data_IF_788969356092
#
_entry.id   IF_788969356092
#
_cell.length_a   1.000
_cell.length_b   1.000
_cell.length_c   1.000
_cell.angle_alpha   90.00
_cell.angle_beta   90.00
_cell.angle_gamma   90.00
#
_symmetry.space_group_name_H-M   'P 1'
#
loop_
_entity.id
_entity.type
_entity.pdbx_description
1 polymer ?
#
# COMPACT_ATOMS: atom_id res chain seq x y z
N UNK A 1 -42.71 -69.81 -0.97
CA UNK A 1 -41.31 -69.07 -1.93
C UNK A 1 -41.80 -67.28 -0.92
N UNK A 2 -40.45 -66.87 -0.14
CA UNK A 2 -40.89 -65.99 0.88
C UNK A 2 -40.69 -63.93 -0.43
N UNK A 3 -41.83 -63.52 -0.03
CA UNK A 3 -41.56 -62.32 -0.82
C UNK A 3 -40.89 -61.22 -0.15
N UNK A 4 -39.82 -60.43 -1.49
CA UNK A 4 -38.79 -59.39 -0.99
C UNK A 4 -39.76 -58.18 -0.26
N UNK A 5 -39.29 -57.33 1.17
CA UNK A 5 -39.85 -56.35 1.40
C UNK A 5 -38.91 -55.33 0.90
N UNK A 6 -39.65 -54.07 0.37
CA UNK A 6 -38.90 -53.47 -0.15
C UNK A 6 -39.02 -51.81 0.85
N UNK A 7 -38.18 -51.45 1.30
CA UNK A 7 -38.05 -50.04 2.14
C UNK A 7 -38.29 -48.98 1.34
N UNK A 8 -38.51 -47.85 1.69
CA UNK A 8 -38.68 -46.56 1.22
C UNK A 8 -37.76 -45.81 2.44
N UNK A 9 -36.30 -45.07 2.05
CA UNK A 9 -36.12 -44.02 2.89
C UNK A 9 -35.70 -43.28 1.81
N UNK A 10 -36.93 -42.01 0.64
CA UNK A 10 -36.35 -41.29 0.41
C UNK A 10 -35.69 -40.22 1.46
N UNK A 11 -34.68 -39.90 1.30
CA UNK A 11 -34.03 -38.49 2.08
C UNK A 11 -34.51 -37.37 1.99
N UNK A 12 -35.43 -36.59 2.87
CA UNK A 12 -35.40 -35.28 2.39
C UNK A 12 -34.59 -34.48 3.94
N UNK A 13 -33.25 -34.15 2.77
CA UNK A 13 -32.53 -33.41 3.35
C UNK A 13 -32.33 -32.16 2.45
N UNK A 14 -33.07 -31.91 2.09
CA UNK A 14 -33.26 -30.18 1.11
C UNK A 14 -32.79 -29.18 2.36
N UNK A 15 -31.43 -27.84 2.13
CA UNK A 15 -31.41 -27.16 2.71
C UNK A 15 -30.79 -26.58 4.28
N UNK A 16 -29.74 -26.49 4.25
CA UNK A 16 -29.23 -24.98 4.73
C UNK A 16 -27.76 -24.57 4.08
N UNK A 17 -28.33 -23.76 2.76
CA UNK A 17 -27.48 -23.05 1.48
C UNK A 17 -27.83 -21.82 1.96
N UNK A 18 -28.70 -21.35 2.65
CA UNK A 18 -29.32 -19.88 2.54
C UNK A 18 -28.74 -18.87 4.17
N UNK A 19 -27.95 -19.37 4.83
CA UNK A 19 -27.12 -19.30 6.03
C UNK A 19 -25.83 -18.63 5.61
N UNK A 20 -25.35 -19.07 4.42
CA UNK A 20 -23.91 -18.68 4.10
C UNK A 20 -23.64 -17.66 3.30
N UNK A 21 -24.76 -17.13 2.70
CA UNK A 21 -25.26 -15.52 1.94
C UNK A 21 -25.13 -14.49 3.07
N UNK A 22 -25.85 -14.59 4.09
CA UNK A 22 -26.00 -13.88 4.46
C UNK A 22 -24.70 -12.91 5.47
N UNK A 23 -23.62 -14.17 6.08
CA UNK A 23 -22.53 -13.61 7.05
C UNK A 23 -21.25 -13.27 5.77
N UNK A 24 -21.17 -13.57 4.56
CA UNK A 24 -20.62 -12.95 3.57
C UNK A 24 -21.03 -11.41 3.05
N UNK A 25 -22.00 -11.40 3.14
CA UNK A 25 -22.51 -9.57 2.84
C UNK A 25 -22.49 -8.74 3.88
N UNK A 26 -22.66 -9.00 5.15
CA UNK A 26 -22.49 -8.39 5.94
C UNK A 26 -20.93 -8.13 6.20
N UNK A 27 -19.86 -9.29 6.08
CA UNK A 27 -18.23 -8.66 6.00
C UNK A 27 -17.87 -7.92 5.16
N UNK A 28 -18.55 -7.96 3.44
CA UNK A 28 -18.50 -7.47 2.65
C UNK A 28 -18.47 -6.06 2.93
N UNK A 29 -19.99 -5.28 4.13
CA UNK A 29 -20.39 -4.25 3.88
C UNK A 29 -19.72 -3.26 4.89
N UNK A 30 -19.31 -3.76 5.66
CA UNK A 30 -18.52 -3.54 6.86
C UNK A 30 -17.01 -3.45 6.05
N UNK A 31 -16.15 -4.07 5.29
CA UNK A 31 -14.86 -3.73 4.66
C UNK A 31 -15.41 -2.66 3.88
N UNK A 32 -16.35 -2.22 2.88
CA UNK A 32 -16.75 -1.06 2.27
C UNK A 32 -16.30 0.09 3.09
N UNK A 33 -16.70 0.39 4.38
CA UNK A 33 -16.10 1.62 5.05
C UNK A 33 -14.99 1.92 5.46
N UNK A 34 -13.89 0.63 5.32
CA UNK A 34 -12.96 0.50 5.28
C UNK A 34 -12.37 1.06 3.96
N UNK A 35 -12.62 1.57 3.15
CA UNK A 35 -11.65 2.03 2.01
C UNK A 35 -11.81 3.08 1.75
N UNK A 36 -10.39 3.93 1.45
CA UNK A 36 -10.32 5.30 1.25
C UNK A 36 -10.58 5.68 -0.18
N UNK A 37 -11.31 5.00 -1.25
CA UNK A 37 -11.59 5.16 -2.39
C UNK A 37 -10.20 5.41 -3.44
N UNK A 38 -9.02 5.50 -2.58
CA UNK A 38 -8.17 6.15 -3.60
C UNK A 38 -7.05 4.90 -4.37
N UNK A 39 -6.22 4.82 -5.30
CA UNK A 39 -5.98 3.71 -5.96
C UNK A 39 -4.98 3.03 -5.02
N UNK A 40 -3.86 3.37 -3.88
CA UNK A 40 -3.43 3.40 -2.77
C UNK A 40 -4.16 2.12 -1.81
N UNK A 41 -5.62 1.59 -1.79
CA UNK A 41 -6.47 0.87 -1.46
C UNK A 41 -6.21 -1.07 -2.57
N UNK A 42 -5.65 -0.04 -3.21
CA UNK A 42 -5.57 -1.65 -4.25
C UNK A 42 -4.15 -2.43 -4.40
N UNK A 43 -3.33 -1.65 -3.05
CA UNK A 43 -1.76 -1.72 -3.23
C UNK A 43 -1.23 -2.13 -1.72
N UNK A 44 -0.46 -3.34 -0.98
CA UNK A 44 -0.57 -3.00 0.49
C UNK A 44 1.04 -2.95 0.33
N UNK A 45 1.49 -2.00 0.79
CA UNK A 45 2.66 -1.77 1.55
C UNK A 45 3.30 -2.78 2.42
N UNK A 46 2.39 -3.60 3.30
CA UNK A 46 2.70 -4.30 4.38
C UNK A 46 3.02 -5.45 3.82
N UNK A 47 2.14 -6.12 2.91
CA UNK A 47 2.48 -7.31 1.91
C UNK A 47 3.49 -6.91 1.43
N UNK A 48 3.85 -6.09 0.50
CA UNK A 48 4.94 -5.79 -0.37
C UNK A 48 6.58 -6.01 0.68
N UNK A 49 6.17 -5.46 1.78
CA UNK A 49 7.83 -5.37 2.77
C UNK A 49 7.87 -7.26 3.03
N UNK A 50 6.61 -7.79 3.34
CA UNK A 50 7.00 -9.14 3.48
C UNK A 50 7.33 -9.80 2.73
N UNK A 51 6.70 -9.74 0.93
CA UNK A 51 7.24 -10.30 -0.18
C UNK A 51 8.61 -10.18 -0.05
N UNK A 52 8.75 -9.02 -0.37
CA UNK A 52 10.36 -8.79 -0.48
C UNK A 52 11.48 -9.13 0.46
N UNK A 53 10.86 -9.34 1.84
CA UNK A 53 11.71 -10.16 2.67
C UNK A 53 11.84 -11.90 2.36
N UNK A 54 11.20 -12.49 1.74
CA UNK A 54 10.74 -13.48 1.24
C UNK A 54 11.16 -13.83 -0.21
N UNK A 55 11.81 -12.97 -0.67
CA UNK A 55 12.54 -12.97 -2.17
C UNK A 55 14.13 -13.40 -1.85
N UNK A 56 14.11 -13.40 -3.27
CA UNK A 56 15.74 -13.45 -2.90
C UNK A 56 16.74 -12.19 -3.26
N UNK A 57 15.97 -12.18 -5.03
CA UNK A 57 16.80 -10.85 -5.11
C UNK A 57 15.89 -9.67 -5.62
N UNK A 58 15.82 -8.40 -6.14
CA UNK A 58 14.79 -7.70 -6.60
C UNK A 58 14.13 -7.92 -8.12
N UNK A 59 15.19 -8.90 -8.17
CA UNK A 59 14.54 -9.48 -9.91
C UNK A 59 13.12 -10.61 -9.56
N UNK A 60 13.70 -11.63 -8.69
CA UNK A 60 12.84 -12.10 -7.95
C UNK A 60 11.53 -11.95 -7.26
N UNK A 61 11.69 -10.30 -6.22
CA UNK A 61 10.67 -9.77 -5.71
C UNK A 61 10.11 -9.00 -7.09
N UNK A 62 10.51 -8.72 -8.01
CA UNK A 62 9.71 -7.98 -9.32
C UNK A 62 8.46 -9.04 -9.39
N UNK A 63 9.27 -10.26 -9.74
CA UNK A 63 8.81 -11.70 -10.41
C UNK A 63 7.26 -12.01 -9.71
N UNK A 64 7.34 -11.99 -8.26
CA UNK A 64 7.05 -12.25 -7.23
C UNK A 64 5.35 -11.52 -7.02
N UNK A 65 5.72 -9.92 -7.63
CA UNK A 65 4.76 -9.15 -7.31
C UNK A 65 3.95 -9.10 -8.24
N UNK A 66 4.22 -9.42 -9.27
CA UNK A 66 3.52 -9.88 -10.31
C UNK A 66 3.14 -11.12 -10.89
N UNK A 67 3.03 -11.85 -9.62
CA UNK A 67 2.36 -13.23 -10.19
C UNK A 67 0.45 -13.12 -9.35
N UNK A 68 0.03 -13.45 -10.09
CA UNK A 68 -1.37 -13.83 -10.32
C UNK A 68 -2.15 -14.18 -8.52
N UNK A 69 -1.45 -14.65 -8.13
CA UNK A 69 -1.95 -14.90 -6.55
C UNK A 69 -0.97 -14.47 -5.34
N UNK A 70 -0.83 -13.27 -5.60
CA UNK A 70 0.00 -12.46 -4.79
C UNK A 70 -1.01 -11.82 -4.23
N UNK A 71 -1.10 -11.23 -2.30
CA UNK A 71 -1.74 -10.51 -2.12
C UNK A 71 -1.46 -9.01 -2.15
N UNK A 72 -0.59 -8.89 -2.63
CA UNK A 72 0.23 -7.14 -2.78
C UNK A 72 0.13 -6.54 -3.77
N UNK A 73 -0.30 -6.79 -4.74
CA UNK A 73 -0.64 -6.02 -6.20
C UNK A 73 -2.09 -6.12 -6.61
N UNK A 74 -2.80 -5.34 -6.46
CA UNK A 74 -4.20 -5.52 -7.06
C UNK A 74 -4.67 -4.28 -8.23
N UNK A 75 -3.37 -3.67 -8.48
CA UNK A 75 -3.94 -2.44 -9.08
C UNK A 75 -4.38 -2.12 -10.67
N UNK A 76 -5.06 -1.32 -10.96
CA UNK A 76 -5.84 -1.18 -12.18
C UNK A 76 -5.91 0.45 -12.38
N UNK A 77 -4.90 0.88 -12.35
CA UNK A 77 -4.59 2.79 -12.46
C UNK A 77 -4.94 3.18 -14.10
N UNK A 78 -4.83 2.23 -14.84
CA UNK A 78 -5.42 2.74 -16.35
C UNK A 78 -6.69 2.24 -16.64
N UNK A 79 -7.32 1.95 -15.59
CA UNK A 79 -9.07 1.56 -15.68
C UNK A 79 -9.11 0.44 -17.13
N UNK A 80 -8.24 -0.76 -17.35
CA UNK A 80 -8.80 -1.22 -18.91
C UNK A 80 -9.20 -2.90 -18.14
N UNK A 81 -9.04 -2.76 -16.54
CA UNK A 81 -10.40 -4.14 -16.15
C UNK A 81 -9.11 -5.25 -15.94
N UNK A 82 -7.73 -4.78 -16.21
CA UNK A 82 -6.88 -5.92 -16.07
C UNK A 82 -5.49 -5.26 -14.79
N UNK A 83 -4.80 -6.47 -14.07
CA UNK A 83 -3.87 -5.51 -13.50
C UNK A 83 -2.53 -4.98 -13.69
N UNK A 84 -2.49 -3.70 -13.60
CA UNK A 84 -1.24 -3.28 -13.97
C UNK A 84 0.36 -3.90 -13.83
N UNK A 85 1.42 -4.22 -14.35
CA UNK A 85 2.35 -4.86 -13.99
C UNK A 85 3.36 -3.70 -13.30
N UNK A 86 3.78 -3.60 -12.55
CA UNK A 86 4.74 -3.17 -11.69
C UNK A 86 6.16 -3.48 -11.69
N UNK A 87 6.71 -2.48 -12.33
CA UNK A 87 8.28 -3.28 -12.58
C UNK A 87 9.19 -2.28 -11.21
N UNK A 88 9.88 -2.70 -11.04
CA UNK A 88 11.31 -2.40 -10.21
C UNK A 88 12.30 -2.16 -10.99
N UNK A 89 12.46 -0.68 -10.50
CA UNK A 89 14.01 0.42 -10.92
C UNK A 89 14.76 0.56 -9.61
N UNK A 90 16.02 0.00 -9.54
CA UNK A 90 17.09 0.25 -8.52
C UNK A 90 17.87 1.40 -8.58
N UNK A 91 17.93 1.83 -7.76
CA UNK A 91 18.76 3.63 -7.46
C UNK A 91 19.89 2.77 -6.31
N UNK A 92 21.13 3.26 -6.49
CA UNK A 92 21.88 3.22 -5.68
C UNK A 92 22.56 4.69 -5.30
N UNK A 93 23.06 4.96 -3.88
CA UNK A 93 24.42 5.77 -4.00
C UNK A 93 25.22 5.32 -2.61
N UNK A 94 26.51 4.99 -2.59
CA UNK A 94 27.40 4.23 -1.62
C UNK A 94 26.39 3.24 -1.30
N UNK A 95 26.28 3.32 0.14
CA UNK A 95 25.28 2.39 0.98
C UNK A 95 23.41 2.81 0.92
N UNK A 96 23.41 3.43 0.14
CA UNK A 96 21.86 3.96 0.21
C UNK A 96 21.13 3.45 -1.18
N UNK A 97 20.16 2.55 -0.77
CA UNK A 97 19.32 1.98 -1.91
C UNK A 97 17.96 2.37 -1.74
N UNK A 98 17.41 2.34 -3.25
CA UNK A 98 15.82 2.66 -3.80
C UNK A 98 15.38 2.04 -4.51
N UNK A 99 14.56 0.88 -4.41
CA UNK A 99 13.67 0.40 -5.18
C UNK A 99 12.68 0.87 -5.71
N UNK A 100 12.14 1.40 -6.41
CA UNK A 100 10.97 1.84 -6.86
C UNK A 100 10.28 1.05 -7.58
N UNK A 101 9.15 1.45 -7.32
CA UNK A 101 7.86 0.02 -7.59
C UNK A 101 6.90 0.77 -8.93
N UNK A 102 7.17 0.81 -10.06
CA UNK A 102 6.48 1.76 -11.35
C UNK A 102 5.15 0.76 -12.19
N UNK A 103 4.16 1.25 -12.08
CA UNK A 103 3.37 1.06 -12.79
C UNK A 103 3.47 1.29 -13.80
N UNK A 104 3.54 0.13 -14.96
CA UNK A 104 3.32 0.63 -16.39
C UNK A 104 1.92 0.58 -17.30
N UNK A 105 1.69 2.14 -17.20
CA UNK A 105 -0.01 2.10 -17.68
C UNK A 105 0.00 2.44 -19.09
N UNK A 106 1.16 2.63 -19.97
CA UNK A 106 1.14 2.77 -21.48
C UNK A 106 2.93 3.15 -21.90
N UNK A 107 2.65 3.35 -23.24
CA UNK A 107 3.95 3.65 -23.79
C UNK A 107 4.84 4.77 -22.61
N UNK A 108 4.42 6.06 -22.89
CA UNK A 108 4.92 7.16 -22.28
C UNK A 108 4.32 7.38 -20.95
N UNK A 109 3.78 6.46 -20.00
CA UNK A 109 2.75 7.01 -18.90
C UNK A 109 3.32 5.74 -17.95
N UNK A 110 3.84 5.99 -16.52
CA UNK A 110 4.39 5.18 -15.56
C UNK A 110 3.86 6.07 -14.01
N UNK A 111 3.45 5.69 -13.32
CA UNK A 111 3.56 5.73 -11.80
C UNK A 111 4.22 4.92 -10.92
N UNK A 112 4.83 5.56 -10.20
CA UNK A 112 5.53 5.49 -9.23
C UNK A 112 4.51 4.71 -7.50
N UNK A 113 4.38 3.48 -7.80
CA UNK A 113 3.42 3.49 -6.32
C UNK A 113 3.93 3.45 -5.36
N UNK A 114 5.15 2.89 -4.65
CA UNK A 114 5.78 2.98 -3.68
C UNK A 114 7.39 2.85 -4.00
N UNK A 115 8.29 3.16 -2.99
CA UNK A 115 9.36 3.04 -3.08
C UNK A 115 9.60 1.90 -1.43
N UNK A 116 10.65 1.14 -1.83
CA UNK A 116 11.55 0.41 -0.79
C UNK A 116 12.45 1.25 -0.65
N UNK A 117 13.21 2.02 0.51
CA UNK A 117 13.83 2.41 1.23
C UNK A 117 15.14 2.02 1.91
N UNK A 118 16.28 1.28 1.54
CA UNK A 118 17.59 0.53 2.14
C UNK A 118 18.24 1.47 2.85
N UNK A 119 18.88 1.81 3.82
CA UNK A 119 20.17 2.05 4.07
C UNK A 119 20.92 1.52 5.66
N UNK A 120 22.20 1.08 4.79
CA UNK A 120 23.15 0.43 6.06
C UNK A 120 23.24 1.47 7.05
N UNK A 121 23.22 1.16 8.09
CA UNK A 121 23.70 1.97 9.57
C UNK A 121 25.10 1.55 10.38
N UNK A 122 25.68 0.22 9.96
CA UNK A 122 26.92 -0.38 10.73
C UNK A 122 26.87 -1.24 10.02
N UNK A 123 28.01 -2.29 10.70
CA UNK A 123 28.80 -3.47 9.38
C UNK A 123 27.73 -4.93 9.47
N UNK A 124 26.59 -4.91 9.80
CA UNK A 124 25.27 -5.79 9.93
C UNK A 124 24.39 -5.57 10.13
N UNK A 125 24.13 -3.74 9.88
CA UNK A 125 22.73 -3.39 10.27
C UNK A 125 22.14 -2.70 9.36
N UNK A 126 21.01 -2.96 8.82
CA UNK A 126 20.30 -1.84 7.54
C UNK A 126 18.86 -1.96 8.55
N UNK A 127 18.29 -0.82 8.00
CA UNK A 127 17.09 -0.36 8.26
C UNK A 127 16.42 -0.06 6.75
N UNK A 128 15.04 -0.92 6.51
CA UNK A 128 13.91 -0.46 6.15
C UNK A 128 12.84 0.03 5.79
N UNK A 129 12.31 1.36 5.05
CA UNK A 129 11.11 1.79 4.83
C UNK A 129 10.60 1.87 3.55
N UNK A 130 9.31 1.06 3.48
CA UNK A 130 8.36 1.55 2.13
C UNK A 130 7.63 2.42 2.08
N UNK A 131 7.88 3.28 1.20
CA UNK A 131 6.74 4.64 1.16
C UNK A 131 5.99 4.84 0.07
N UNK A 132 4.58 4.79 0.20
CA UNK A 132 3.76 4.98 -0.39
C UNK A 132 3.60 6.37 -1.35
N UNK A 133 3.65 6.35 -3.04
CA UNK A 133 3.69 7.37 -3.58
C UNK A 133 2.07 8.79 -3.61
N UNK A 134 2.61 9.79 -2.98
CA UNK A 134 1.34 10.65 -2.51
C UNK A 134 -0.37 10.68 -3.70
N UNK A 135 0.40 10.42 -4.73
CA UNK A 135 -0.40 10.66 -5.87
C UNK A 135 -1.26 9.43 -5.99
N UNK A 136 -0.53 8.06 -5.17
CA UNK A 136 -1.55 7.02 -5.49
C UNK A 136 -2.30 6.83 -4.10
N UNK A 137 -1.72 7.00 -2.95
CA UNK A 137 -2.22 7.42 -1.51
C UNK A 137 -2.98 8.31 -0.82
N UNK A 138 -2.66 9.47 -1.84
CA UNK A 138 -3.67 10.63 -1.19
C UNK A 138 -2.45 11.36 -0.47
N UNK A 139 -1.62 11.11 0.17
CA UNK A 139 -0.34 11.61 0.81
C UNK A 139 0.91 10.68 0.82
N UNK A 140 1.92 11.05 1.27
CA UNK A 140 2.90 10.37 1.47
C UNK A 140 2.53 9.16 2.76
N UNK A 141 2.71 7.89 2.83
CA UNK A 141 2.27 6.60 3.43
C UNK A 141 3.63 5.78 3.68
N UNK A 142 3.92 6.12 4.98
CA UNK A 142 5.46 5.61 5.26
C UNK A 142 4.97 3.79 5.98
N UNK A 143 5.51 2.68 5.62
CA UNK A 143 5.35 1.48 6.58
C UNK A 143 6.96 1.14 7.02
N UNK A 144 7.26 0.23 7.72
CA UNK A 144 8.13 -0.26 8.20
C UNK A 144 8.07 -1.41 9.09
N UNK A 145 8.99 -2.74 8.94
CA UNK A 145 8.55 -3.88 9.70
C UNK A 145 9.03 -3.68 11.10
N UNK A 146 8.49 -4.64 11.78
CA UNK A 146 8.65 -4.02 13.32
C UNK A 146 8.90 -5.02 14.07
N UNK A 147 9.18 -5.23 15.30
CA UNK A 147 9.60 -6.94 16.67
C UNK A 147 8.65 -5.91 17.77
N UNK A 148 8.16 -6.85 18.39
CA UNK A 148 7.39 -6.69 19.87
C UNK A 148 8.54 -7.11 20.21
N UNK A 149 8.83 -5.75 21.20
CA UNK A 149 9.78 -6.66 22.53
C UNK A 149 8.92 -6.83 23.58
N UNK A 150 8.59 -7.51 24.82
CA UNK A 150 7.82 -7.61 25.61
C UNK A 150 9.09 -6.92 26.61
N UNK A 151 8.27 -5.64 26.96
CA UNK A 151 9.18 -4.86 27.78
C UNK A 151 8.97 -5.95 29.29
N UNK A 152 9.97 -5.86 29.40
CA UNK A 152 9.93 -6.90 30.82
C UNK A 152 10.31 -5.53 31.89
N UNK A 153 8.92 -4.69 32.23
CA UNK A 153 9.21 -3.80 33.30
C UNK A 153 9.57 -4.97 34.81
N UNK A 154 10.75 -4.44 35.19
CA UNK A 154 11.32 -5.07 36.40
C UNK A 154 11.20 -5.18 37.57
N UNK A 155 9.62 -4.24 37.86
CA UNK A 155 9.19 -3.61 39.25
C UNK A 155 7.66 -4.47 39.26
N UNK A 156 7.02 -5.30 38.09
CA UNK A 156 5.58 -5.86 38.32
C UNK A 156 5.96 -7.47 37.86
N UNK A 157 6.18 -8.26 38.60
CA UNK A 157 6.26 -9.65 38.48
C UNK A 157 5.22 -10.12 39.50
N UNK A 158 3.96 -10.30 38.50
CA UNK A 158 2.93 -10.66 38.87
C UNK A 158 1.79 -11.25 37.76
N UNK A 159 0.50 -11.90 37.91
CA UNK A 159 -0.39 -12.25 36.99
C UNK A 159 -0.74 -10.75 36.42
N UNK A 160 -0.73 -9.94 37.16
CA UNK A 160 -1.56 -8.51 36.33
C UNK A 160 -0.61 -7.48 36.09
N UNK A 161 0.81 -8.03 35.73
CA UNK A 161 1.60 -7.45 34.84
C UNK A 161 1.39 -6.87 33.44
N UNK A 162 1.08 -5.50 32.95
CA UNK A 162 0.61 -4.93 32.01
C UNK A 162 1.85 -4.42 31.03
N UNK A 163 1.80 -5.51 30.39
CA UNK A 163 2.68 -5.51 29.69
C UNK A 163 2.71 -4.48 28.18
N UNK A 164 3.26 -3.42 28.31
CA UNK A 164 2.80 -2.67 27.38
C UNK A 164 4.23 -3.06 25.63
N UNK A 165 3.96 -3.83 25.08
CA UNK A 165 4.82 -4.06 23.77
C UNK A 165 5.76 -2.87 23.34
N UNK A 166 6.82 -3.01 23.06
CA UNK A 166 7.91 -1.92 22.47
C UNK A 166 7.89 -2.57 20.92
N UNK A 167 7.81 -1.17 20.19
CA UNK A 167 7.96 -2.00 18.61
C UNK A 167 9.15 -1.36 18.09
N UNK A 168 10.13 -2.53 18.16
CA UNK A 168 11.53 -2.23 17.70
C UNK A 168 11.78 -2.19 16.31
N UNK A 169 12.95 -1.25 15.41
CA UNK A 169 12.66 -1.41 14.31
C UNK A 169 13.83 -2.58 14.13
N UNK A 170 13.09 -3.39 13.05
CA UNK A 170 13.73 -4.83 12.43
C UNK A 170 15.07 -4.17 11.40
N UNK A 171 16.31 -4.81 12.13
CA UNK A 171 17.61 -4.57 11.63
C UNK A 171 17.28 -5.80 9.92
N UNK A 172 17.00 -5.79 8.69
CA UNK A 172 17.10 -5.85 7.80
C UNK A 172 18.02 -6.62 6.65
N UNK A 173 19.62 -6.33 7.75
CA UNK A 173 20.73 -7.02 7.16
C UNK A 173 20.64 -8.56 6.42
N UNK A 174 20.13 -9.51 7.26
CA UNK A 174 19.75 -10.69 6.78
C UNK A 174 19.04 -11.17 6.34
N UNK A 175 18.15 -10.19 5.68
CA UNK A 175 17.35 -10.72 4.96
C UNK A 175 17.84 -11.49 3.42
N UNK A 176 17.46 -11.83 2.66
CA UNK A 176 18.21 -12.73 1.35
C UNK A 176 18.43 -11.44 0.10
N UNK A 177 17.52 -10.61 0.09
CA UNK A 177 17.64 -9.67 -1.49
C UNK A 177 18.09 -8.40 -0.55
N UNK A 178 18.45 -8.13 0.63
CA UNK A 178 19.80 -6.98 1.36
C UNK A 178 20.46 -7.63 0.90
N UNK A 179 21.05 -8.40 1.35
CA UNK A 179 22.06 -9.37 1.29
C UNK A 179 22.65 -9.65 -0.12
N UNK A 180 21.68 -9.62 -1.10
CA UNK A 180 21.97 -9.68 -1.90
C UNK A 180 22.53 -8.40 -2.82
N UNK A 181 21.83 -7.36 -2.33
CA UNK A 181 22.17 -5.94 -2.66
C UNK A 181 23.01 -5.24 -2.20
N UNK A 182 23.58 -5.94 -1.02
CA UNK A 182 25.09 -5.60 -0.67
C UNK A 182 26.25 -6.18 -1.06
N UNK A 183 25.71 -7.16 -1.67
CA UNK A 183 27.01 -8.49 -1.88
C UNK A 183 28.07 -7.77 -3.05
N UNK A 184 29.50 -8.18 -2.67
CA UNK A 184 30.02 -7.60 -3.93
C UNK A 184 29.73 -7.79 -5.35
N UNK A 185 30.16 -6.51 -6.17
CA UNK A 185 29.70 -6.78 -7.41
C UNK A 185 28.11 -6.67 -7.67
N UNK A 186 27.48 -6.44 -6.63
CA UNK A 186 25.72 -5.90 -6.82
C UNK A 186 25.94 -4.87 -8.51
N UNK A 187 25.16 -5.15 -9.42
CA UNK A 187 24.70 -4.33 -10.22
C UNK A 187 22.80 -3.47 -9.68
N UNK A 188 22.24 -2.53 -9.50
CA UNK A 188 21.46 -2.47 -9.95
C UNK A 188 20.39 -3.16 -10.18
N UNK A 189 19.66 -3.76 -9.83
CA UNK A 189 18.67 -4.52 -10.71
C UNK A 189 17.42 -3.05 -11.22
N UNK A 190 17.73 -3.14 -12.92
CA UNK A 190 16.38 -2.06 -13.40
C UNK A 190 15.57 -3.12 -14.32
N UNK A 191 14.40 -2.94 -14.24
CA UNK A 191 13.73 -3.95 -14.85
C UNK A 191 13.52 -3.85 -16.62
N UNK A 192 13.81 -4.74 -17.24
CA UNK A 192 13.46 -4.73 -18.60
C UNK A 192 12.30 -5.05 -19.21
N UNK A 193 11.73 -4.73 -18.69
CA UNK A 193 10.00 -4.89 -18.80
C UNK A 193 9.17 -3.32 -19.39
N UNK A 194 8.76 -3.07 -20.08
CA UNK A 194 7.91 -2.10 -20.49
C UNK A 194 6.78 -2.20 -20.90
N UNK A 195 6.02 -1.20 -21.35
CA UNK A 195 4.47 -1.31 -22.00
C UNK A 195 4.85 -1.71 -23.25
N UNK A 196 3.86 -2.82 -22.84
CA UNK A 196 3.28 -4.26 -24.34
C UNK A 196 4.42 -5.01 -24.29
N UNK A 197 5.44 -5.36 -23.64
CA UNK A 197 7.00 -5.76 -23.56
C UNK A 197 6.67 -6.57 -21.75
N UNK A 198 6.02 -7.45 -22.05
CA UNK A 198 5.89 -8.18 -20.58
C UNK A 198 6.61 -9.57 -20.70
N UNK A 199 7.48 -10.12 -19.62
CA UNK A 199 8.01 -11.33 -19.25
C UNK A 199 7.46 -12.42 -19.75
N UNK A 200 7.78 -13.50 -20.32
CA UNK A 200 6.74 -15.03 -20.64
C UNK A 200 6.22 -15.77 -19.83
N UNK A 201 6.07 -15.19 -18.26
CA UNK A 201 5.66 -15.84 -17.34
C UNK A 201 4.40 -15.43 -16.86
N UNK A 202 4.26 -13.62 -17.17
CA UNK A 202 3.51 -13.03 -16.76
C UNK A 202 1.99 -12.69 -17.66
N UNK A 203 0.99 -12.76 -17.57
CA UNK A 203 -0.25 -12.45 -17.90
C UNK A 203 -1.06 -11.27 -17.33
N UNK A 204 -1.63 -10.82 -18.05
CA UNK A 204 -3.03 -9.74 -16.92
C UNK A 204 -3.75 -10.94 -16.78
N UNK A 205 -4.57 -10.13 -15.48
CA UNK A 205 -5.63 -11.00 -14.91
C UNK A 205 -6.44 -9.59 -14.18
N UNK A 206 -7.92 -9.89 -14.29
CA UNK A 206 -8.60 -9.24 -13.71
C UNK A 206 -8.29 -9.12 -12.01
N UNK A 207 -8.49 -7.84 -11.50
CA UNK A 207 -8.62 -7.14 -10.49
C UNK A 207 -9.87 -7.96 -9.54
N UNK A 208 -8.87 -8.28 -8.06
CA UNK A 208 -9.97 -8.69 -7.24
C UNK A 208 -11.40 -7.45 -7.16
N UNK A 209 -12.13 -7.89 -6.31
CA UNK A 209 -13.21 -6.91 -6.30
C UNK A 209 -12.73 -6.58 -4.14
N UNK A 210 -12.89 -5.33 -4.33
CA UNK A 210 -11.62 -4.44 -2.87
C UNK A 210 -11.81 -4.99 -2.03
N UNK A 211 -13.13 -5.58 -1.84
CA UNK A 211 -13.53 -6.36 -0.38
C UNK A 211 -12.64 -7.56 -0.11
N UNK A 212 -12.83 -8.32 -1.07
CA UNK A 212 -11.47 -9.66 -1.42
C UNK A 212 -9.67 -9.38 -1.01
N UNK A 213 -9.94 -7.97 -1.69
CA UNK A 213 -7.96 -7.82 -1.52
C UNK A 213 -8.12 -7.61 0.03
N UNK A 214 -8.80 -6.52 0.28
CA UNK A 214 -8.71 -5.97 1.61
C UNK A 214 -8.55 -6.99 2.68
N UNK A 215 -9.53 -7.87 2.80
CA UNK A 215 -9.33 -9.27 3.20
C UNK A 215 -7.79 -10.07 3.47
N UNK A 216 -7.35 -10.35 2.01
CA UNK A 216 -6.34 -11.04 2.15
C UNK A 216 -4.67 -10.26 2.62
N UNK A 217 -5.10 -9.14 2.69
CA UNK A 217 -3.49 -8.18 3.03
C UNK A 217 -4.21 -8.27 4.36
N UNK A 218 -5.12 -8.05 5.26
CA UNK A 218 -5.10 -8.45 6.74
C UNK A 218 -3.56 -9.36 7.32
N UNK A 219 -3.48 -9.91 7.33
CA UNK A 219 -2.30 -10.68 7.94
C UNK A 219 -0.67 -10.21 8.10
N UNK A 220 -0.76 -9.29 6.93
CA UNK A 220 0.65 -8.73 7.12
C UNK A 220 0.36 -7.74 7.82
N UNK A 221 -0.47 -7.00 8.09
CA UNK A 221 -0.48 -5.91 9.26
C UNK A 221 0.38 -6.35 10.63
N UNK A 222 0.22 -7.80 10.79
CA UNK A 222 1.01 -8.36 12.28
C UNK A 222 2.42 -8.05 12.38
N UNK A 223 3.14 -7.87 11.21
CA UNK A 223 4.82 -7.89 11.15
C UNK A 223 4.99 -6.27 10.45
N UNK A 224 4.57 -5.24 9.78
CA UNK A 224 4.56 -4.33 9.02
C UNK A 224 3.67 -3.01 9.96
N UNK A 225 4.17 -2.10 9.76
CA UNK A 225 2.84 -1.34 10.77
C UNK A 225 3.52 0.55 9.78
N UNK A 226 2.28 1.05 9.74
CA UNK A 226 2.27 2.51 9.49
C UNK A 226 2.62 3.84 9.72
N UNK A 227 3.80 4.18 9.93
CA UNK A 227 4.33 5.34 10.62
C UNK A 227 4.63 6.87 10.35
N UNK A 228 4.51 7.39 11.04
CA UNK A 228 4.48 8.81 10.81
C UNK A 228 5.43 9.62 10.67
N UNK A 229 7.13 9.06 10.59
CA UNK A 229 8.18 9.28 10.29
C UNK A 229 9.16 8.41 9.44
N UNK A 230 9.71 9.44 8.61
CA UNK A 230 10.75 8.79 7.55
C UNK A 230 11.75 8.92 8.46
N UNK A 231 12.47 8.11 8.40
CA UNK A 231 14.07 7.63 9.41
C UNK A 231 15.45 7.51 7.94
N UNK A 232 14.68 7.13 6.64
CA UNK A 232 16.08 6.53 5.87
C UNK A 232 16.31 7.70 4.68
N UNK A 233 16.64 8.80 5.07
CA UNK A 233 16.57 10.23 4.05
C UNK A 233 17.67 9.77 3.39
N UNK A 234 18.76 9.08 3.09
CA UNK A 234 19.67 9.10 2.52
C UNK A 234 18.89 7.98 0.91
N UNK A 235 18.59 7.14 1.54
CA UNK A 235 18.10 6.46 0.09
C UNK A 235 16.88 7.20 -0.35
N UNK A 236 15.93 7.82 0.54
CA UNK A 236 15.39 9.26 -0.40
C UNK A 236 15.78 10.22 -1.10
N UNK A 237 16.83 10.65 -0.35
CA UNK A 237 17.65 11.78 -1.08
C UNK A 237 18.18 11.22 -2.91
N UNK A 238 18.45 9.51 -3.01
CA UNK A 238 18.31 9.18 -4.13
C UNK A 238 17.46 8.96 -4.99
N UNK A 239 16.31 8.60 -4.15
CA UNK A 239 14.92 8.59 -5.29
C UNK A 239 14.41 9.79 -5.56
N UNK A 240 14.23 10.49 -4.71
CA UNK A 240 12.95 11.83 -4.84
C UNK A 240 13.61 12.55 -5.94
N UNK A 241 14.45 12.81 -6.74
CA UNK A 241 14.89 13.50 -8.15
C UNK A 241 14.78 12.76 -9.18
N UNK A 242 14.04 11.33 -9.21
CA UNK A 242 13.38 10.66 -10.38
C UNK A 242 12.54 10.39 -10.19
N UNK A 243 11.09 10.85 -8.97
CA UNK A 243 10.21 10.25 -9.08
C UNK A 243 9.26 10.95 -10.74
N UNK A 244 8.67 9.55 -10.55
CA UNK A 244 7.75 9.72 -11.76
C UNK A 244 6.22 9.94 -11.10
N UNK A 245 5.43 10.79 -12.32
CA UNK A 245 3.82 10.31 -12.01
C UNK A 245 3.75 10.13 -13.58
N UNK A 246 1.67 9.92 -13.03
CA UNK A 246 1.15 10.31 -14.40
C UNK A 246 0.51 10.80 -13.71
N UNK A 247 -0.02 12.05 -15.22
CA UNK A 247 -1.31 13.61 -14.89
C UNK A 247 -2.66 12.58 -14.85
N UNK A 248 -2.62 11.34 -15.38
CA UNK A 248 -4.43 10.70 -15.15
C UNK A 248 -4.27 10.24 -13.56
N UNK A 249 -3.23 9.62 -13.05
CA UNK A 249 -3.41 9.24 -11.48
C UNK A 249 -3.59 10.46 -10.78
N UNK A 250 -2.39 11.48 -11.14
CA UNK A 250 -2.39 12.57 -10.21
C UNK A 250 -4.07 13.71 -10.06
N UNK A 251 -4.43 13.51 -11.52
CA UNK A 251 -5.79 14.45 -11.45
C UNK A 251 -6.86 13.58 -11.08
N UNK A 252 -7.13 12.30 -10.90
CA UNK A 252 -8.01 11.41 -9.69
C UNK A 252 -7.60 11.66 -8.72
N UNK A 253 -6.62 11.72 -8.02
CA UNK A 253 -6.42 12.02 -6.50
C UNK A 253 -6.30 13.73 -6.39
N UNK A 254 -6.18 14.61 -7.49
CA UNK A 254 -5.72 16.29 -6.85
C UNK A 254 -6.80 16.45 -7.82
N UNK A 255 -7.90 17.07 -6.96
CA UNK A 255 -8.63 18.28 -8.10
C UNK A 255 -8.32 19.92 -8.11
N UNK A 256 -7.93 20.41 -9.12
CA UNK A 256 -8.19 21.60 -8.97
C UNK A 256 -9.84 22.02 -9.30
N UNK A 257 -9.85 23.34 -7.74
CA UNK A 257 -10.66 23.95 -7.29
C UNK A 257 -10.94 25.60 -7.45
N UNK A 258 -11.71 26.38 -7.71
CA UNK A 258 -11.51 27.75 -7.41
C UNK A 258 -11.98 28.04 -6.46
N UNK A 259 -11.48 28.79 -5.72
CA UNK A 259 -11.03 29.42 -4.68
C UNK A 259 -11.68 30.80 -4.17
N UNK A 260 -12.21 31.10 -3.42
CA UNK A 260 -12.05 32.45 -2.94
C UNK A 260 -10.68 32.99 -2.07
N UNK A 261 -10.17 34.25 -3.17
CA UNK A 261 -9.09 34.82 -2.53
C UNK A 261 -9.08 35.39 -1.61
N UNK A 262 -8.32 36.11 -1.00
CA UNK A 262 -8.30 37.04 0.27
C UNK A 262 -9.03 38.48 0.08
N UNK A 263 -9.32 38.54 -0.42
CA UNK A 263 -10.00 40.11 -1.74
C UNK A 263 -11.13 39.37 -2.05
N UNK A 264 -11.62 38.55 -2.25
CA UNK A 264 -13.17 37.97 -2.68
C UNK A 264 -13.14 37.83 -4.35
N UNK A 265 -12.06 38.01 -4.86
CA UNK A 265 -11.55 37.68 -6.38
C UNK A 265 -11.89 35.96 -5.95
N UNK A 266 -11.73 35.48 -7.18
CA UNK A 266 -11.87 34.13 -7.90
C UNK A 266 -10.19 33.58 -7.85
N UNK A 267 -9.96 32.45 -7.43
CA UNK A 267 -8.11 32.51 -7.66
C UNK A 267 -8.43 30.78 -7.98
N UNK A 268 -7.19 30.44 -8.62
CA UNK A 268 -7.11 28.82 -8.96
C UNK A 268 -6.46 28.57 -7.59
N UNK A 269 -6.88 27.18 -7.20
CA UNK A 269 -6.75 26.66 -5.57
C UNK A 269 -6.39 25.42 -5.96
N UNK A 270 -5.19 24.56 -5.49
CA UNK A 270 -5.01 23.27 -5.48
C UNK A 270 -5.82 22.62 -4.53
N UNK A 271 -6.87 21.80 -4.76
CA UNK A 271 -7.45 20.66 -3.72
C UNK A 271 -6.91 19.17 -3.58
N UNK A 272 -6.35 18.83 -2.98
CA UNK A 272 -5.87 17.89 -2.50
C UNK A 272 -7.06 17.10 -1.58
N UNK A 273 -7.30 15.79 -2.22
CA UNK A 273 -8.03 14.91 -1.16
C UNK A 273 -7.79 13.90 -0.58
N UNK A 274 -7.43 13.97 0.95
CA UNK A 274 -6.47 12.96 1.42
C UNK A 274 -7.95 11.58 2.02
N UNK A 275 -7.63 10.74 1.74
CA UNK A 275 -8.58 10.02 3.20
C UNK A 275 -7.54 9.23 3.92
N UNK A 276 -7.77 9.39 5.38
CA UNK A 276 -6.76 8.81 5.90
C UNK A 276 -8.33 7.99 7.42
N UNK A 277 -6.87 7.22 7.52
CA UNK A 277 -7.90 6.29 8.76
C UNK A 277 -7.55 6.62 9.95
N UNK A 278 -8.50 7.68 10.72
CA UNK A 278 -8.36 7.61 11.99
C UNK A 278 -8.19 6.56 13.03
N UNK A 279 -7.62 6.16 14.11
CA UNK A 279 -6.82 5.04 15.06
C UNK A 279 -7.98 4.47 15.52
N UNK A 280 -9.50 5.32 15.60
CA UNK A 280 -10.59 5.01 15.56
C UNK A 280 -11.12 3.59 14.86
N UNK A 281 -10.53 3.41 13.45
CA UNK A 281 -10.99 2.80 12.07
C UNK A 281 -12.10 3.80 11.30
N UNK A 282 -12.41 4.94 11.84
CA UNK A 282 -12.62 6.36 11.01
C UNK A 282 -12.34 6.28 10.08
N UNK A 283 -13.14 6.35 8.71
CA UNK A 283 -12.33 6.68 7.60
C UNK A 283 -12.28 8.60 7.56
N UNK A 284 -11.76 9.70 7.47
CA UNK A 284 -11.81 10.82 7.71
C UNK A 284 -11.03 11.20 6.11
N UNK A 285 -12.36 11.74 5.32
CA UNK A 285 -11.87 12.77 4.50
C UNK A 285 -11.45 14.42 4.89
N UNK A 286 -10.46 14.30 4.24
CA UNK A 286 -9.78 15.72 5.04
C UNK A 286 -9.24 16.26 3.24
N UNK A 287 -9.89 17.30 3.02
CA UNK A 287 -9.82 18.56 1.46
C UNK A 287 -9.12 19.49 2.38
N UNK A 288 -7.58 19.29 1.39
CA UNK A 288 -6.73 20.57 1.66
C UNK A 288 -6.32 21.23 0.57
N UNK A 289 -7.41 22.25 0.75
CA UNK A 289 -7.50 23.53 -0.72
C UNK A 289 -5.77 24.61 -0.51
N UNK A 290 -5.11 24.76 -0.77
CA UNK A 290 -3.91 25.89 -0.89
C UNK A 290 -3.87 26.61 -1.97
N UNK A 291 -4.50 27.91 -1.83
CA UNK A 291 -3.99 28.60 -2.66
C UNK A 291 -2.65 29.09 -2.87
N UNK A 292 -1.73 29.04 -3.94
CA UNK A 292 -0.50 29.56 -4.44
C UNK A 292 -0.44 31.15 -5.06
N UNK A 293 -0.10 31.84 -4.43
CA UNK A 293 0.63 33.32 -4.95
C UNK A 293 1.93 33.20 -5.02
N UNK A 294 2.21 33.34 -5.91
CA UNK A 294 3.65 33.86 -6.45
C UNK A 294 4.05 35.19 -5.71
N UNK A 295 4.36 35.25 -4.40
CA UNK A 295 4.39 36.55 -4.37
C UNK A 295 5.94 37.08 -4.56
N UNK A 296 6.35 38.55 -4.71
CA UNK A 296 7.52 39.43 -5.37
C UNK A 296 8.93 38.98 -4.29
N UNK A 297 8.28 38.15 -3.18
CA UNK A 297 9.62 37.77 -2.34
C UNK A 297 9.54 36.54 -1.33
N UNK A 298 8.69 35.48 -2.34
CA UNK A 298 9.19 34.28 -1.40
C UNK A 298 8.60 33.18 -0.88
N UNK A 299 7.47 33.66 -0.18
CA UNK A 299 6.25 33.07 1.04
C UNK A 299 5.50 33.62 0.96
N UNK A 300 4.12 33.64 1.62
CA UNK A 300 3.68 32.37 1.39
C UNK A 300 2.12 31.79 1.02
N UNK A 301 1.66 30.71 0.97
CA UNK A 301 0.39 30.35 0.22
C UNK A 301 -1.02 30.11 1.27
N UNK A 302 -2.19 30.83 1.03
CA UNK A 302 -2.78 30.44 2.09
C UNK A 302 -3.89 28.94 1.53
N UNK A 303 -2.81 28.58 3.29
CA UNK A 303 -3.63 26.73 3.45
C UNK A 303 -4.85 26.99 3.87
N UNK A 304 -5.90 26.40 3.33
CA UNK A 304 -7.68 25.83 4.17
C UNK A 304 -7.99 24.38 4.41
N UNK A 305 -7.78 23.75 5.41
CA UNK A 305 -7.93 22.50 5.49
C UNK A 305 -9.39 22.25 5.99
N UNK A 306 -10.24 21.06 5.32
CA UNK A 306 -11.78 20.59 5.82
C UNK A 306 -11.56 19.51 5.95
N UNK A 307 -11.93 19.09 7.13
CA UNK A 307 -11.91 17.66 7.46
C UNK A 307 -13.43 17.23 7.78
N UNK A 308 -13.39 16.11 7.08
CA UNK A 308 -15.18 15.85 6.87
C UNK A 308 -15.01 14.18 7.12
N UNK A 309 -15.97 13.72 8.53
CA UNK A 309 -16.46 12.26 8.68
C UNK A 309 -17.22 11.51 7.36
N UNK A 310 -16.48 10.77 6.37
CA UNK A 310 -17.46 9.68 5.61
C UNK A 310 -18.67 9.33 6.37
N UNK A 311 -19.66 9.67 6.33
CA UNK A 311 -20.90 9.12 7.00
C UNK A 311 -20.96 7.60 6.51
N UNK A 312 -21.33 6.88 7.66
CA UNK A 312 -21.33 5.45 7.07
C UNK A 312 -22.27 4.66 6.08
N UNK A 313 -22.25 3.86 5.08
CA UNK A 313 -23.29 3.53 4.49
C UNK A 313 -24.59 3.36 4.72
N UNK A 314 -25.59 3.59 4.34
CA UNK A 314 -26.79 3.87 4.63
C UNK A 314 -27.47 2.28 4.54
N UNK A 315 -27.66 1.53 5.08
CA UNK A 315 -28.34 0.47 5.36
C UNK A 315 -29.68 0.78 4.39
N UNK A 316 -29.18 -0.02 3.46
CA UNK A 316 -31.02 -0.21 2.23
C UNK A 316 -31.12 -1.61 2.18
#
# INVERSE_FOLDING_TARGET
MKALKFFPFLSFLLLPLFSLTLSAQEEMDETLQDSTGLPGDHFSLEAAIELFKKSDSPEDFEKRLNAENNDVNNLDLNEDGKIDYIRVEGRKDGDAHALVLQAVMGENEVQDVAVIEIEKQGDENAVLQIIGDENVYGEQVFAEPFEDEKAGNGRNKGPEAQRTPVRIIVNVWLWRPVRFMYAPGYRVWVSPWRWGVYPTWWRPWRPYPWGVFHVRVRPYRAHCHIVNVHRVHRAHAVYAPHRRHSTVVHTRTTTVVKARGPHGGKVAAKRTTTTTKSRNGRVQETKTTTVGKKGRNGTAGARKTTTTNKPRGRRN
#
